data_IF_211955273987
#
_entry.id   IF_211955273987
#
_cell.length_a   1.000
_cell.length_b   1.000
_cell.length_c   1.000
_cell.angle_alpha   90.00
_cell.angle_beta   90.00
_cell.angle_gamma   90.00
#
_symmetry.space_group_name_H-M   'P 1'
#
loop_
_entity.id
_entity.type
_entity.pdbx_description
1 polymer ?
#
# COMPACT_ATOMS: atom_id res chain seq x y z
N UNK A 1 16.85 9.16 13.55
CA UNK A 1 15.76 10.06 13.75
C UNK A 1 14.73 9.09 15.00
N UNK A 2 14.18 8.23 15.01
CA UNK A 2 13.55 7.37 15.94
C UNK A 2 14.59 6.94 17.27
N UNK A 3 15.72 6.57 17.26
CA UNK A 3 17.02 6.52 18.07
C UNK A 3 17.29 7.59 18.83
N UNK A 4 17.40 8.35 18.10
CA UNK A 4 17.76 10.02 18.52
C UNK A 4 16.80 10.73 19.22
N UNK A 5 15.31 10.40 19.56
CA UNK A 5 14.24 10.41 20.41
C UNK A 5 14.21 9.60 21.42
N UNK A 6 14.94 8.81 21.63
CA UNK A 6 15.20 8.27 22.62
C UNK A 6 14.07 6.96 22.57
N UNK A 7 13.96 5.84 21.39
CA UNK A 7 13.44 4.60 21.24
C UNK A 7 14.18 3.67 21.25
N UNK A 8 14.02 2.80 22.18
CA UNK A 8 15.06 1.94 23.14
C UNK A 8 15.56 0.90 21.95
N UNK A 9 14.29 0.30 20.73
CA UNK A 9 15.18 -0.36 19.59
C UNK A 9 14.61 -0.05 18.39
N UNK A 10 15.26 -0.38 17.12
CA UNK A 10 14.52 -0.03 15.59
C UNK A 10 14.42 -1.05 15.26
N UNK A 11 13.81 -1.37 14.65
CA UNK A 11 13.57 -2.90 13.56
C UNK A 11 13.21 -1.97 11.99
N UNK A 12 13.92 -2.03 11.48
CA UNK A 12 13.96 -1.96 9.74
C UNK A 12 13.53 -3.03 8.76
N UNK A 13 12.14 -2.77 8.22
CA UNK A 13 11.84 -4.11 7.31
C UNK A 13 12.23 -3.87 5.76
N UNK A 14 13.22 -4.40 5.56
CA UNK A 14 13.58 -4.24 3.98
C UNK A 14 14.07 -5.41 2.89
N UNK A 15 13.67 -5.46 1.70
CA UNK A 15 14.04 -6.50 0.80
C UNK A 15 15.50 -6.97 0.39
N UNK A 16 15.97 -5.69 0.71
CA UNK A 16 18.09 -6.16 -0.12
C UNK A 16 18.24 -5.94 1.71
N UNK A 17 19.35 -6.71 1.76
CA UNK A 17 20.23 -6.99 3.22
C UNK A 17 20.85 -5.80 3.58
N UNK A 18 20.49 -5.56 4.37
CA UNK A 18 21.58 -4.13 5.12
C UNK A 18 22.45 -4.37 6.28
N UNK A 19 23.67 -4.11 6.03
CA UNK A 19 24.76 -4.20 7.07
C UNK A 19 24.29 -3.17 8.26
N UNK A 20 24.28 -3.47 8.76
CA UNK A 20 23.51 -2.92 10.10
C UNK A 20 24.87 -2.50 11.60
N UNK A 21 25.15 -1.29 11.76
CA UNK A 21 26.49 -0.88 12.51
C UNK A 21 26.44 -0.20 14.04
N UNK A 22 24.58 -0.26 14.00
CA UNK A 22 24.30 0.56 15.49
C UNK A 22 23.56 -0.83 16.07
N UNK A 23 24.01 -0.83 17.79
CA UNK A 23 23.40 -2.12 18.58
C UNK A 23 21.73 -2.24 18.57
N UNK A 24 21.39 -1.14 18.66
CA UNK A 24 20.25 -0.64 18.91
C UNK A 24 18.72 -0.72 17.75
N UNK A 25 19.38 -1.19 16.07
CA UNK A 25 18.73 -1.46 15.35
C UNK A 25 18.95 -2.93 14.97
N UNK A 26 18.20 -3.26 14.17
CA UNK A 26 17.73 -4.98 13.85
C UNK A 26 17.31 -4.67 11.99
N UNK A 27 17.77 -5.13 11.31
CA UNK A 27 17.12 -5.82 10.08
C UNK A 27 16.57 -7.35 10.09
N UNK A 28 15.17 -7.22 9.42
CA UNK A 28 14.05 -8.12 9.10
C UNK A 28 14.01 -8.36 7.54
N UNK A 29 14.15 -8.94 7.26
CA UNK A 29 13.56 -9.24 5.77
C UNK A 29 12.00 -9.46 5.59
N UNK A 30 11.08 -9.01 5.01
CA UNK A 30 9.44 -8.69 4.73
C UNK A 30 9.50 -10.06 4.77
N UNK A 31 9.28 -10.86 4.07
CA UNK A 31 8.91 -11.97 4.30
C UNK A 31 9.25 -12.60 5.46
N UNK A 32 10.66 -12.80 6.45
CA UNK A 32 10.70 -13.40 7.51
C UNK A 32 10.09 -12.53 8.51
N UNK A 33 9.79 -11.46 8.50
CA UNK A 33 8.66 -10.55 9.45
C UNK A 33 7.05 -11.16 9.42
N UNK A 34 6.88 -11.33 8.87
CA UNK A 34 5.26 -12.13 8.23
C UNK A 34 5.37 -13.29 8.94
N UNK A 35 6.49 -14.51 8.74
CA UNK A 35 6.30 -15.32 9.05
C UNK A 35 6.35 -15.70 10.43
N UNK A 36 7.10 -14.68 11.31
CA UNK A 36 7.42 -14.65 12.01
C UNK A 36 7.10 -13.12 13.35
N UNK A 37 5.45 -13.05 12.71
CA UNK A 37 5.07 -11.54 12.94
C UNK A 37 4.74 -11.50 14.52
N UNK A 38 4.43 -12.30 14.93
CA UNK A 38 4.17 -12.75 16.75
C UNK A 38 5.42 -11.86 17.62
N UNK A 39 6.79 -12.66 16.81
CA UNK A 39 7.88 -11.82 17.62
C UNK A 39 7.93 -10.50 17.54
N UNK A 40 7.46 -9.97 16.46
CA UNK A 40 7.58 -8.37 16.22
C UNK A 40 6.05 -7.60 16.96
N UNK A 41 5.23 -8.43 17.01
CA UNK A 41 3.96 -7.51 17.56
C UNK A 41 4.31 -6.74 18.91
N UNK A 42 3.53 -5.81 19.27
CA UNK A 42 3.49 -4.85 20.51
C UNK A 42 4.71 -4.06 20.41
N UNK A 43 4.54 -3.40 19.21
CA UNK A 43 5.79 -1.86 18.58
C UNK A 43 4.53 -1.06 18.85
N UNK A 44 5.54 0.35 19.63
CA UNK A 44 4.52 1.62 20.00
C UNK A 44 4.20 2.40 18.81
N UNK A 45 5.28 2.44 17.68
CA UNK A 45 4.95 3.03 16.35
C UNK A 45 5.98 2.52 15.37
N UNK A 46 5.04 2.48 14.21
CA UNK A 46 5.74 2.27 13.08
C UNK A 46 5.30 3.51 11.91
N UNK A 47 6.43 3.72 11.36
CA UNK A 47 7.34 4.62 10.11
C UNK A 47 7.35 3.85 8.85
N UNK A 48 6.45 4.60 7.86
CA UNK A 48 6.38 3.79 6.55
C UNK A 48 7.35 4.81 5.39
N UNK A 49 8.52 4.56 4.55
CA UNK A 49 8.48 5.54 3.97
C UNK A 49 8.76 5.01 2.20
N UNK A 50 7.61 5.83 1.76
CA UNK A 50 7.16 4.98 0.16
C UNK A 50 7.13 3.42 -0.06
N UNK A 51 6.41 2.80 1.24
CA UNK A 51 6.66 1.85 1.05
C UNK A 51 5.01 0.85 1.05
N UNK A 52 3.89 1.85 1.64
CA UNK A 52 2.89 1.09 1.41
C UNK A 52 1.85 1.27 0.31
N UNK A 53 2.06 2.16 -0.80
CA UNK A 53 2.08 2.24 -2.21
C UNK A 53 2.35 1.46 -3.24
N UNK A 54 3.57 0.43 -3.01
CA UNK A 54 4.18 -0.11 -3.68
C UNK A 54 3.55 -1.50 -3.33
N UNK A 55 3.04 -1.99 -2.50
CA UNK A 55 2.49 -3.07 -1.88
C UNK A 55 1.75 -3.86 -2.74
N UNK A 56 1.54 -4.50 -3.76
CA UNK A 56 0.72 -5.77 -4.44
C UNK A 56 0.75 -5.41 -6.14
N UNK A 57 2.13 -4.36 -6.62
CA UNK A 57 2.22 -4.36 -7.55
C UNK A 57 3.42 -5.02 -8.03
N UNK A 58 3.74 -6.48 -7.46
CA UNK A 58 4.48 -7.58 -8.02
C UNK A 58 5.69 -7.01 -8.08
N UNK A 59 6.33 -6.03 -7.66
CA UNK A 59 7.54 -5.18 -8.03
C UNK A 59 9.07 -6.14 -7.33
N UNK A 60 9.04 -6.89 -5.89
CA UNK A 60 9.32 -7.37 -5.18
C UNK A 60 9.62 -9.04 -5.58
N UNK A 61 8.71 -9.59 -6.67
CA UNK A 61 8.49 -11.29 -6.68
C UNK A 61 7.07 -11.45 -5.87
N UNK A 62 6.85 -10.79 -5.59
CA UNK A 62 5.22 -11.06 -4.53
C UNK A 62 4.24 -10.80 -5.96
N UNK A 63 3.49 -11.82 -5.79
CA UNK A 63 2.01 -11.82 -6.83
C UNK A 63 1.56 -10.38 -6.76
N UNK A 64 1.21 -10.13 -8.17
CA UNK A 64 0.32 -9.13 -8.08
C UNK A 64 -1.35 -8.92 -6.95
N UNK A 65 -1.04 -8.23 -6.11
CA UNK A 65 -2.47 -8.02 -4.79
C UNK A 65 -3.03 -6.69 -5.53
N UNK A 66 -4.13 -6.30 -6.22
CA UNK A 66 -5.37 -5.25 -6.06
C UNK A 66 -5.77 -4.60 -4.72
N UNK A 67 -5.27 -5.36 -3.43
CA UNK A 67 -5.65 -4.57 -2.64
C UNK A 67 -4.54 -4.53 -1.19
N UNK A 68 -3.38 -4.96 -1.82
CA UNK A 68 -2.14 -5.09 -1.55
C UNK A 68 -1.45 -3.97 -0.30
N UNK A 69 -1.90 -3.04 -0.68
CA UNK A 69 -1.60 -1.61 -0.20
C UNK A 69 -2.16 -1.66 1.56
N UNK A 70 -3.71 -2.30 1.34
CA UNK A 70 -4.58 -2.08 2.59
C UNK A 70 -4.66 -3.58 2.85
N UNK A 71 -4.33 -4.26 2.35
CA UNK A 71 -3.12 -5.78 3.62
C UNK A 71 -2.10 -5.58 4.45
N UNK A 72 -1.50 -4.55 3.71
CA UNK A 72 -0.07 -3.76 4.13
C UNK A 72 -0.40 -2.85 5.19
N UNK A 73 -1.30 -2.18 5.35
CA UNK A 73 -2.25 -1.22 6.08
C UNK A 73 -2.48 -2.44 7.61
N UNK A 74 -3.34 -3.70 7.11
CA UNK A 74 -3.90 -4.11 7.80
C UNK A 74 -2.58 -4.77 8.79
N UNK A 75 -1.78 -5.38 8.52
CA UNK A 75 -0.28 -6.22 8.90
C UNK A 75 0.36 -5.21 10.02
N UNK A 76 0.48 -3.89 9.34
CA UNK A 76 0.97 -2.93 9.99
C UNK A 76 -0.25 -2.84 11.56
N UNK A 77 -1.23 -2.58 11.65
CA UNK A 77 -2.38 -2.64 12.39
C UNK A 77 -1.71 -3.52 13.40
N UNK A 78 -1.48 -4.98 12.38
CA UNK A 78 -1.55 -6.11 13.99
C UNK A 78 -0.40 -6.17 14.66
N UNK A 79 1.05 -5.52 13.95
CA UNK A 79 1.97 -5.40 14.78
C UNK A 79 2.17 -4.10 15.53
N UNK A 80 0.99 -3.67 15.50
CA UNK A 80 1.18 -2.31 17.04
C UNK A 80 0.44 -2.85 17.86
N UNK A 81 0.90 -2.29 19.58
CA UNK A 81 0.31 -3.20 20.44
C UNK A 81 -1.33 -2.32 20.13
N UNK A 82 -2.08 -3.99 21.06
CA UNK A 82 -3.49 -3.36 21.26
C UNK A 82 -3.83 -2.20 22.30
N UNK A 83 -4.80 -1.49 22.48
CA UNK A 83 -5.27 -0.57 23.78
C UNK A 83 -4.32 0.23 23.56
N UNK A 84 -3.27 0.65 22.77
CA UNK A 84 -2.71 2.04 22.90
C UNK A 84 -3.36 3.36 22.41
N UNK A 85 -4.01 4.39 22.95
CA UNK A 85 -4.23 5.63 22.34
C UNK A 85 -4.73 5.56 20.62
N UNK A 86 -5.57 5.20 20.63
CA UNK A 86 -6.28 5.09 18.95
C UNK A 86 -4.96 4.89 17.85
N UNK A 87 -5.11 3.61 17.24
CA UNK A 87 -5.17 3.75 15.85
C UNK A 87 -5.14 4.72 14.77
N UNK A 88 -3.89 5.73 15.16
CA UNK A 88 -4.04 6.60 14.31
C UNK A 88 -3.02 6.85 13.02
N UNK A 89 -3.42 6.97 11.60
CA UNK A 89 -2.55 7.41 11.03
C UNK A 89 -1.96 8.37 10.41
N UNK A 90 -0.91 9.14 10.40
CA UNK A 90 -0.46 10.40 10.36
C UNK A 90 0.90 10.77 9.32
N UNK A 91 0.31 11.50 8.30
CA UNK A 91 0.95 11.67 7.03
C UNK A 91 1.90 13.38 7.91
N UNK A 92 3.45 12.98 7.26
CA UNK A 92 4.17 13.96 7.04
C UNK A 92 4.99 14.30 6.11
N UNK A 93 5.53 15.37 5.46
CA UNK A 93 6.57 15.23 4.53
C UNK A 93 7.92 14.96 5.14
N UNK A 94 9.00 14.42 4.41
CA UNK A 94 9.89 13.48 4.42
C UNK A 94 10.98 15.11 5.76
N UNK A 95 10.70 16.10 5.72
CA UNK A 95 11.27 17.34 6.29
C UNK A 95 10.61 17.54 7.36
N UNK A 96 9.56 16.85 7.95
CA UNK A 96 9.07 17.17 9.27
C UNK A 96 7.67 17.88 8.62
N UNK A 97 7.62 18.29 7.94
CA UNK A 97 6.58 19.40 7.44
C UNK A 97 4.92 19.18 6.99
N UNK A 98 4.13 19.93 7.19
CA UNK A 98 2.59 18.99 6.88
C UNK A 98 1.59 18.26 7.54
N UNK A 99 1.99 17.95 8.78
CA UNK A 99 1.32 16.71 9.17
C UNK A 99 0.09 17.24 9.25
N UNK A 100 -0.82 15.60 8.88
CA UNK A 100 -1.92 15.18 8.82
C UNK A 100 -2.24 14.20 9.39
N UNK A 101 -3.44 14.20 10.76
CA UNK A 101 -4.01 13.07 11.44
C UNK A 101 -5.29 12.52 10.73
N UNK A 102 -4.89 11.51 10.46
CA UNK A 102 -6.20 10.42 9.79
C UNK A 102 -6.72 9.75 11.16
N UNK A 103 -8.03 9.80 11.59
CA UNK A 103 -8.59 8.42 12.42
C UNK A 103 -8.71 7.50 11.61
N UNK A 104 -8.47 6.50 12.29
CA UNK A 104 -8.60 5.12 11.46
C UNK A 104 -9.80 4.65 11.70
N UNK A 105 -10.81 5.21 11.00
CA UNK A 105 -12.45 4.80 11.63
C UNK A 105 -12.90 3.50 11.13
N UNK A 106 -12.60 3.04 12.79
CA UNK A 106 -13.60 1.46 12.50
C UNK A 106 -14.90 2.12 12.25
N UNK A 107 -15.55 2.21 11.24
CA UNK A 107 -16.89 2.16 11.18
C UNK A 107 -17.63 3.88 10.81
N UNK A 108 -16.90 4.84 10.02
CA UNK A 108 -17.52 6.18 9.88
C UNK A 108 -16.74 7.05 9.34
N UNK A 109 -17.23 7.56 8.48
CA UNK A 109 -16.96 8.71 7.23
C UNK A 109 -16.29 9.66 8.08
N UNK A 110 -14.50 9.84 7.77
CA UNK A 110 -14.18 11.22 8.42
C UNK A 110 -12.97 11.36 7.09
N UNK A 111 -13.31 11.97 6.42
CA UNK A 111 -12.41 11.96 4.51
C UNK A 111 -10.92 11.65 5.08
N UNK A 112 -10.24 10.41 4.27
CA UNK A 112 -9.43 10.42 3.76
C UNK A 112 -9.44 10.45 2.55
N UNK A 113 -7.85 11.42 1.76
CA UNK A 113 -8.21 11.78 0.65
C UNK A 113 -7.40 10.12 0.06
N UNK A 114 -8.19 9.18 -0.09
CA UNK A 114 -7.75 8.00 -0.57
C UNK A 114 -7.89 6.80 0.10
N UNK A 115 -9.14 6.05 0.34
CA UNK A 115 -9.87 5.08 0.48
C UNK A 115 -11.42 5.19 -0.55
N UNK A 116 -11.36 4.23 -1.36
CA UNK A 116 -12.75 3.75 -2.57
C UNK A 116 -12.66 2.56 -1.93
N UNK A 117 -14.00 2.57 -0.91
CA UNK A 117 -14.82 1.25 -0.56
C UNK A 117 -15.11 0.54 -1.84
N UNK A 118 -15.26 -0.43 -2.72
CA UNK A 118 -16.16 -1.31 -3.37
C UNK A 118 -16.66 -2.32 -2.57
N UNK A 119 -18.16 -2.82 -2.42
CA UNK A 119 -18.67 -2.95 -2.05
C UNK A 119 -18.28 -5.14 -2.34
N UNK A 120 -18.17 -5.74 -1.31
CA UNK A 120 -18.32 -7.67 -1.51
C UNK A 120 -18.46 -7.72 -3.22
N UNK A 121 -19.69 -7.22 -3.19
CA UNK A 121 -20.23 -7.18 -4.86
C UNK A 121 -20.90 -5.91 -5.30
N UNK A 122 -19.72 -5.35 -6.15
CA UNK A 122 -20.45 -4.13 -6.99
C UNK A 122 -21.20 -4.74 -8.34
N UNK A 123 -22.81 -4.20 -8.24
CA UNK A 123 -23.23 -3.66 -8.88
C UNK A 123 -23.25 -2.64 -9.76
N UNK A 124 -22.00 -2.81 -10.42
CA UNK A 124 -21.28 -1.53 -11.43
C UNK A 124 -22.65 -1.85 -12.55
N UNK A 125 -23.18 0.17 -12.67
CA UNK A 125 -23.65 -0.21 -13.96
C UNK A 125 -22.99 -0.42 -14.80
N UNK A 126 -23.59 -1.41 -15.98
CA UNK A 126 -23.00 -2.10 -17.22
C UNK A 126 -22.80 -1.09 -17.74
N UNK A 127 -20.90 -0.44 -18.25
CA UNK A 127 -20.28 -0.23 -18.68
C UNK A 127 -19.70 -1.16 -20.22
N UNK A 128 -19.86 -0.65 -21.05
CA UNK A 128 -18.80 -1.00 -22.28
C UNK A 128 -17.77 -2.04 -22.22
N UNK A 129 -17.02 -1.39 -20.97
CA UNK A 129 -15.86 -2.38 -20.45
C UNK A 129 -16.58 -3.30 -19.87
N UNK A 130 -17.64 -3.92 -19.03
CA UNK A 130 -17.97 -4.88 -18.25
C UNK A 130 -18.58 -6.09 -19.40
N UNK A 131 -18.71 -6.29 -20.89
CA UNK A 131 -18.93 -6.26 -21.80
C UNK A 131 -17.50 -6.62 -22.93
N UNK A 132 -16.58 -8.14 -22.47
CA UNK A 132 -15.47 -8.69 -23.34
C UNK A 132 -14.70 -7.17 -23.19
N UNK A 133 -14.15 -6.54 -22.31
CA UNK A 133 -13.32 -5.73 -21.84
C UNK A 133 -13.64 -4.60 -22.12
N UNK A 134 -14.47 -4.21 -23.00
CA UNK A 134 -15.07 -3.26 -24.22
C UNK A 134 -14.12 -3.21 -25.83
N UNK A 135 -13.49 -4.42 -25.20
CA UNK A 135 -12.81 -4.77 -26.63
C UNK A 135 -11.12 -3.83 -26.54
N UNK A 136 -10.75 -4.04 -25.42
CA UNK A 136 -9.28 -3.77 -25.24
C UNK A 136 -8.32 -4.89 -24.75
N UNK A 137 -7.34 -5.14 -25.54
CA UNK A 137 -6.69 -6.12 -25.45
C UNK A 137 -5.49 -6.26 -23.72
N UNK A 138 -5.21 -4.98 -22.89
CA UNK A 138 -5.04 -4.74 -21.78
C UNK A 138 -6.26 -4.38 -20.60
N UNK A 139 -6.00 -2.87 -20.43
CA UNK A 139 -6.84 -2.59 -19.68
C UNK A 139 -7.99 -1.53 -20.21
N UNK A 140 -9.26 -1.47 -19.83
CA UNK A 140 -10.32 -0.80 -20.28
C UNK A 140 -10.88 -0.06 -19.12
N UNK A 141 -10.94 1.18 -19.57
CA UNK A 141 -11.62 2.41 -18.55
C UNK A 141 -12.83 3.07 -19.36
N UNK A 142 -14.21 2.96 -18.45
CA UNK A 142 -15.29 3.51 -18.56
C UNK A 142 -15.07 5.29 -18.81
N UNK A 143 -15.65 5.86 -20.03
CA UNK A 143 -15.60 7.04 -19.99
C UNK A 143 -17.29 7.61 -19.34
N UNK A 144 -16.70 8.89 -18.76
CA UNK A 144 -17.90 9.55 -17.66
C UNK A 144 -19.36 9.84 -18.50
N UNK A 145 -19.06 10.10 -20.10
CA UNK A 145 -19.59 10.71 -21.02
C UNK A 145 -20.58 9.54 -21.93
N UNK A 146 -19.90 8.21 -21.42
CA UNK A 146 -20.22 6.82 -22.21
C UNK A 146 -18.94 6.46 -22.97
N UNK A 147 -18.85 4.67 -23.55
CA UNK A 147 -17.75 4.65 -23.89
C UNK A 147 -16.25 4.34 -23.60
N UNK A 148 -15.65 3.54 -24.28
CA UNK A 148 -14.61 3.26 -23.92
C UNK A 148 -13.11 3.90 -24.15
N UNK A 149 -12.12 3.55 -23.27
CA UNK A 149 -11.04 4.00 -23.01
C UNK A 149 -9.34 2.89 -22.77
N UNK A 150 -9.22 2.35 -24.17
CA UNK A 150 -7.87 1.23 -23.93
C UNK A 150 -6.97 1.99 -23.54
N UNK A 151 -6.28 1.10 -22.54
CA UNK A 151 -4.77 1.52 -21.49
C UNK A 151 -3.86 0.79 -21.74
N UNK A 152 -2.54 0.70 -21.88
CA UNK A 152 -1.79 -0.53 -22.29
C UNK A 152 -0.43 -0.28 -21.10
N UNK A 153 -0.49 -1.42 -20.62
CA UNK A 153 0.69 -1.75 -19.46
C UNK A 153 1.79 -0.53 -19.49
N UNK A 154 2.37 0.35 -19.48
CA UNK A 154 3.75 1.35 -19.45
C UNK A 154 4.99 0.38 -19.38
N UNK A 155 5.27 -1.10 -18.39
CA UNK A 155 6.40 -1.59 -17.96
C UNK A 155 6.40 -3.03 -19.06
N UNK A 156 5.65 -2.82 -20.19
CA UNK A 156 6.12 -4.09 -21.17
C UNK A 156 6.01 -3.62 -22.61
N UNK A 157 7.35 -3.73 -22.91
CA UNK A 157 7.20 -3.28 -24.26
C UNK A 157 6.70 -4.20 -25.35
N UNK A 158 6.94 -4.01 -26.71
CA UNK A 158 6.11 -5.10 -28.17
C UNK A 158 5.11 -6.04 -27.55
N UNK A 159 3.79 -5.26 -26.81
CA UNK A 159 2.81 -5.67 -26.76
C UNK A 159 1.64 -5.55 -27.77
N UNK A 160 1.15 -6.60 -28.64
CA UNK A 160 0.15 -6.25 -29.40
C UNK A 160 -1.24 -6.13 -28.98
N UNK A 161 -1.10 -5.22 -30.09
CA UNK A 161 -2.61 -4.07 -29.62
C UNK A 161 -2.13 -3.13 -29.28
N UNK A 162 -1.03 -2.68 -28.16
CA UNK A 162 -0.46 -1.63 -27.99
C UNK A 162 0.68 -0.47 -28.79
N UNK A 163 -0.44 -0.80 -30.48
CA UNK A 163 0.87 0.27 -31.31
C UNK A 163 0.27 1.71 -31.14
N UNK A 164 0.76 2.64 -30.73
CA UNK A 164 0.94 4.43 -31.02
C UNK A 164 0.44 4.61 -29.40
N UNK A 165 0.61 5.44 -28.76
CA UNK A 165 0.42 6.14 -27.85
C UNK A 165 1.97 7.19 -27.47
N UNK A 166 2.37 8.17 -28.31
CA UNK A 166 3.48 9.23 -28.04
C UNK A 166 2.34 9.92 -27.11
#
# INVERSE_FOLDING_TARGET
MALYHGAAKVITAEYAPLTIEHPQIAYVHPIELVKNWEKYAGVDFIASFSSIEHSGLARYGDPPDPIGDLREMSKIFCLLKQGGLFNKVHSVSVYGEGYTSFQASIGGSGKVYGIVAVPDKCHGTDTECANNNGGCPYLCLPKAAGGVSCVCPENVKDLDGCEGSL
#
